data_IF_116551712880
#
_entry.id   IF_116551712880
#
_cell.length_a   1.000
_cell.length_b   1.000
_cell.length_c   1.000
_cell.angle_alpha   90.00
_cell.angle_beta   90.00
_cell.angle_gamma   90.00
#
_symmetry.space_group_name_H-M   'P 1'
#
loop_
_entity.id
_entity.type
_entity.pdbx_description
1 polymer ?
#
# COMPACT_ATOMS: atom_id res chain seq x y z
N UNK A 1 18.95 13.10 22.78
CA UNK A 1 17.55 11.91 22.51
C UNK A 1 17.86 10.60 23.46
N UNK A 2 17.31 9.89 24.17
CA UNK A 2 17.71 8.52 24.46
C UNK A 2 18.04 7.26 23.52
N UNK A 3 19.07 6.39 23.54
CA UNK A 3 19.31 5.65 22.67
C UNK A 3 18.12 4.73 21.64
N UNK A 4 17.01 4.86 23.05
CA UNK A 4 15.95 3.87 22.52
C UNK A 4 14.99 4.43 21.84
N UNK A 5 14.96 5.59 21.58
CA UNK A 5 14.02 6.48 20.94
C UNK A 5 14.59 6.32 19.22
N UNK A 6 15.93 6.68 19.41
CA UNK A 6 16.71 6.72 18.09
C UNK A 6 16.69 4.84 17.36
N UNK A 7 17.04 4.67 17.93
CA UNK A 7 16.62 2.79 17.73
C UNK A 7 15.47 2.70 17.24
N UNK A 8 14.60 3.14 17.95
CA UNK A 8 12.70 2.75 17.61
C UNK A 8 12.54 3.56 16.35
N UNK A 9 12.76 5.24 16.17
CA UNK A 9 12.71 5.80 14.76
C UNK A 9 13.59 5.24 13.54
N UNK A 10 14.76 4.57 14.29
CA UNK A 10 15.44 4.05 12.88
C UNK A 10 14.79 3.02 12.40
N UNK A 11 13.98 1.94 13.03
CA UNK A 11 13.55 0.70 12.64
C UNK A 11 12.54 1.13 12.28
N UNK A 12 11.35 1.78 12.51
CA UNK A 12 10.11 2.52 11.75
C UNK A 12 10.36 2.88 10.38
N UNK A 13 11.71 3.81 10.67
CA UNK A 13 12.40 4.81 9.25
C UNK A 13 12.36 3.37 8.26
N UNK A 14 13.41 2.04 8.64
CA UNK A 14 13.86 0.83 7.81
C UNK A 14 12.29 0.53 7.22
N UNK A 15 11.37 0.42 8.09
CA UNK A 15 10.09 -0.43 7.86
C UNK A 15 9.23 0.83 6.57
N UNK A 16 8.99 2.07 7.20
CA UNK A 16 9.03 2.69 5.53
C UNK A 16 9.31 3.04 4.28
N UNK A 17 11.13 3.10 4.60
CA UNK A 17 11.56 2.81 3.22
C UNK A 17 11.44 1.63 2.56
N UNK A 18 11.06 0.41 2.75
CA UNK A 18 10.94 -0.62 2.42
C UNK A 18 9.79 -0.91 1.18
N UNK A 19 8.76 0.44 1.17
CA UNK A 19 7.63 0.35 0.55
C UNK A 19 8.36 1.18 -1.06
N UNK A 20 9.34 2.60 -0.47
CA UNK A 20 9.68 2.99 -1.52
C UNK A 20 10.60 2.03 -2.55
N UNK A 21 11.51 1.03 -1.57
CA UNK A 21 11.85 -0.21 -2.33
C UNK A 21 11.66 -1.41 -3.07
N UNK A 22 10.40 -1.61 -2.64
CA UNK A 22 9.41 -1.70 -3.62
C UNK A 22 8.72 -1.37 -5.14
N UNK A 23 8.59 0.19 -5.03
CA UNK A 23 8.10 1.03 -5.85
C UNK A 23 9.63 1.40 -7.05
N UNK A 24 10.43 1.71 -6.12
CA UNK A 24 12.16 1.41 -7.17
C UNK A 24 11.91 0.47 -7.94
N UNK A 25 11.84 -0.88 -7.41
CA UNK A 25 12.15 -2.15 -8.11
C UNK A 25 10.63 -2.50 -9.38
N UNK A 26 10.10 -1.43 -9.34
CA UNK A 26 9.15 -1.70 -10.66
C UNK A 26 9.79 -0.58 -11.71
N UNK A 27 9.65 0.75 -10.84
CA UNK A 27 9.85 1.59 -11.68
C UNK A 27 11.57 1.14 -12.64
N UNK A 28 12.55 0.45 -12.44
CA UNK A 28 13.92 -0.13 -12.83
C UNK A 28 13.47 -1.50 -13.72
N UNK A 29 12.51 -2.08 -13.42
CA UNK A 29 12.12 -3.45 -14.08
C UNK A 29 11.12 -3.38 -14.56
N UNK A 30 10.39 -4.47 -15.30
CA UNK A 30 8.68 -4.99 -15.60
C UNK A 30 7.80 -4.74 -14.62
N UNK A 31 6.42 -4.54 -14.75
CA UNK A 31 5.93 -4.29 -13.96
C UNK A 31 5.29 -5.91 -13.62
N UNK A 32 5.20 -6.77 -12.41
CA UNK A 32 4.78 -7.96 -12.65
C UNK A 32 3.53 -7.70 -13.25
N UNK A 33 2.99 -9.42 -13.31
CA UNK A 33 1.67 -9.86 -13.56
C UNK A 33 1.09 -10.10 -12.61
N UNK A 34 -0.25 -9.60 -12.52
CA UNK A 34 -1.23 -9.79 -11.40
C UNK A 34 -1.47 -11.14 -10.81
N UNK A 35 -1.17 -12.32 -11.79
CA UNK A 35 -0.94 -13.45 -10.48
C UNK A 35 0.15 -13.18 -9.41
N UNK A 36 1.10 -12.94 -9.79
CA UNK A 36 2.37 -12.84 -8.97
C UNK A 36 2.04 -11.45 -7.69
N UNK A 37 1.22 -10.38 -8.45
CA UNK A 37 1.09 -9.23 -7.83
C UNK A 37 -0.34 -9.75 -6.52
N UNK A 38 -0.74 -10.46 -7.01
CA UNK A 38 -1.64 -11.54 -6.28
C UNK A 38 -1.64 -12.32 -5.04
N UNK A 39 -0.40 -12.58 -5.60
CA UNK A 39 -0.10 -13.79 -4.47
C UNK A 39 1.27 -12.96 -3.39
N UNK A 40 1.92 -11.99 -4.10
CA UNK A 40 3.12 -11.28 -3.19
C UNK A 40 1.52 -10.17 -1.97
N UNK A 41 0.67 -10.25 -2.86
CA UNK A 41 -0.48 -8.69 -2.20
C UNK A 41 -0.82 -10.00 -0.60
N UNK A 42 -1.56 -11.35 -0.98
CA UNK A 42 -1.42 -12.55 -0.07
C UNK A 42 -0.87 -12.54 0.63
N UNK A 43 0.19 -12.83 0.63
CA UNK A 43 1.37 -12.80 1.47
C UNK A 43 1.96 -11.71 2.73
N UNK A 44 2.37 -10.15 2.04
CA UNK A 44 1.80 -9.48 2.67
C UNK A 44 0.54 -9.48 3.99
N UNK A 45 -0.70 -9.54 3.61
CA UNK A 45 -1.72 -9.84 4.28
C UNK A 45 -1.64 -10.76 5.19
N UNK A 46 -1.42 -11.79 4.95
CA UNK A 46 -0.41 -13.11 6.05
C UNK A 46 0.30 -12.38 6.87
N UNK A 47 1.17 -11.73 6.59
CA UNK A 47 2.13 -11.36 7.63
C UNK A 47 1.53 -10.44 8.78
N UNK A 48 0.59 -9.84 8.24
CA UNK A 48 0.04 -8.28 8.66
C UNK A 48 -0.67 -9.38 9.74
N UNK A 49 -1.62 -10.03 9.52
CA UNK A 49 -2.29 -11.24 10.30
C UNK A 49 -1.69 -11.89 11.41
N UNK A 50 -0.49 -11.88 10.58
CA UNK A 50 0.12 -12.76 11.73
C UNK A 50 0.69 -12.29 12.44
N UNK A 51 1.48 -10.87 12.69
CA UNK A 51 2.16 -9.37 13.47
C UNK A 51 0.92 -9.07 14.27
N UNK A 52 -0.12 -9.06 13.93
CA UNK A 52 -1.47 -8.80 14.42
C UNK A 52 -2.17 -9.49 15.51
N UNK A 53 -2.01 -10.85 15.31
CA UNK A 53 -2.62 -11.80 16.85
C UNK A 53 -1.68 -12.06 17.27
N UNK A 54 -0.56 -12.27 16.50
CA UNK A 54 0.55 -13.14 17.42
C UNK A 54 1.33 -11.96 18.25
N UNK A 55 1.63 -10.80 17.95
CA UNK A 55 2.63 -10.52 18.66
C UNK A 55 1.49 -9.02 19.08
N UNK A 56 1.25 -7.88 18.54
CA UNK A 56 0.44 -7.14 18.71
C UNK A 56 -0.89 -7.44 19.80
N UNK A 57 -1.74 -8.18 19.21
CA UNK A 57 -2.88 -8.62 20.74
C UNK A 57 -2.67 -9.46 21.59
N UNK A 58 -1.39 -10.05 21.31
CA UNK A 58 -1.00 -10.40 22.71
C UNK A 58 -0.31 -10.12 23.83
N UNK A 59 0.51 -9.01 23.44
CA UNK A 59 1.35 -7.59 24.18
C UNK A 59 0.42 -6.82 24.42
N UNK A 60 -0.62 -6.84 23.69
CA UNK A 60 -1.90 -6.06 24.32
C UNK A 60 -2.51 -6.52 25.84
N UNK A 61 -3.07 -7.80 25.33
CA UNK A 61 -3.94 -8.12 25.97
C UNK A 61 -3.27 -8.50 27.63
N UNK A 62 -1.74 -8.68 27.49
CA UNK A 62 -0.88 -8.84 28.75
C UNK A 62 -0.46 -7.81 29.04
N UNK A 63 -0.44 -6.58 28.51
CA UNK A 63 -0.24 -5.25 29.43
C UNK A 63 -1.32 -4.72 29.62
N UNK A 64 -2.71 -4.79 29.49
CA UNK A 64 -3.85 -3.81 29.81
C UNK A 64 -5.07 -4.92 30.60
N UNK A 65 -5.04 -6.41 29.97
CA UNK A 65 -5.76 -7.35 30.40
C UNK A 65 -6.68 -7.80 29.24
N UNK A 66 -7.22 -9.37 29.56
CA UNK A 66 -7.88 -9.32 28.54
C UNK A 66 -9.10 -8.80 28.03
N UNK A 67 -10.06 -8.28 29.41
CA UNK A 67 -11.34 -7.45 28.77
C UNK A 67 -10.89 -6.04 28.28
N UNK A 68 -9.98 -5.62 28.73
CA UNK A 68 -9.88 -4.17 28.57
C UNK A 68 -9.38 -4.47 26.32
N UNK A 69 -8.39 -5.49 26.44
CA UNK A 69 -7.43 -5.82 25.02
C UNK A 69 -8.52 -5.95 24.21
N UNK A 70 -9.42 -7.13 24.72
CA UNK A 70 -10.44 -7.16 23.35
C UNK A 70 -11.71 -6.12 23.40
N UNK A 71 -11.64 -5.74 24.33
CA UNK A 71 -12.50 -3.93 23.75
C UNK A 71 -12.33 -3.20 23.00
N UNK A 72 -10.86 -3.02 22.91
CA UNK A 72 -9.94 -1.76 22.40
C UNK A 72 -10.18 -2.55 20.54
N UNK A 73 -9.69 -3.99 20.57
CA UNK A 73 -9.54 -4.77 19.77
C UNK A 73 -11.10 -4.68 18.86
N UNK A 74 -11.95 -5.10 19.64
CA UNK A 74 -13.18 -4.62 18.95
C UNK A 74 -13.95 -3.87 18.07
N UNK A 75 -13.28 -2.73 18.94
CA UNK A 75 -13.56 -0.87 18.87
C UNK A 75 -12.99 -0.45 18.11
N UNK A 76 -11.60 -0.86 17.59
CA UNK A 76 -11.16 -0.30 16.27
C UNK A 76 -11.40 -1.57 15.05
N UNK A 77 -11.95 -2.33 15.22
CA UNK A 77 -12.72 -3.14 13.78
C UNK A 77 -13.95 -2.76 13.57
N UNK A 78 -15.01 -2.22 14.61
CA UNK A 78 -16.21 -0.94 14.15
C UNK A 78 -15.65 0.43 14.11
N UNK A 79 -14.35 0.77 14.44
CA UNK A 79 -14.26 1.81 14.11
C UNK A 79 -13.75 2.00 12.44
N UNK A 80 -12.43 0.98 12.10
CA UNK A 80 -12.67 0.67 10.52
C UNK A 80 -13.61 0.40 9.57
N UNK A 81 -14.44 -0.36 10.46
CA UNK A 81 -15.32 -0.49 9.24
C UNK A 81 -16.46 0.53 9.14
N UNK A 82 -16.27 1.77 10.07
CA UNK A 82 -16.99 3.14 9.87
C UNK A 82 -15.93 3.58 8.95
N UNK A 83 -14.82 3.68 9.07
CA UNK A 83 -14.11 4.61 7.96
C UNK A 83 -14.69 3.98 6.99
N UNK A 84 -14.07 2.46 6.67
CA UNK A 84 -14.56 1.69 5.35
C UNK A 84 -15.74 2.42 4.42
N UNK A 85 -17.06 2.41 5.35
CA UNK A 85 -18.38 3.01 4.66
C UNK A 85 -18.15 4.55 4.08
N UNK A 86 -17.22 5.13 4.61
CA UNK A 86 -17.14 6.26 4.08
C UNK A 86 -16.04 6.46 2.63
N UNK A 87 -15.60 5.69 2.54
CA UNK A 87 -14.10 5.24 1.44
C UNK A 87 -15.03 4.29 0.60
N UNK A 88 -15.38 5.01 -0.59
CA UNK A 88 -16.51 4.37 -1.68
C UNK A 88 -15.12 3.47 -2.81
N UNK A 89 -15.43 2.48 -2.69
CA UNK A 89 -14.82 1.68 -3.26
C UNK A 89 -14.62 2.10 -4.99
N UNK A 90 -13.78 2.11 -5.59
CA UNK A 90 -13.71 2.45 -6.88
C UNK A 90 -14.44 1.40 -7.60
N UNK A 91 -15.68 1.31 -7.47
CA UNK A 91 -16.09 0.32 -8.75
C UNK A 91 -15.34 -0.28 -9.77
N UNK A 92 -14.67 -1.20 -9.92
CA UNK A 92 -14.10 -1.56 -10.91
C UNK A 92 -15.01 -2.05 -11.91
N UNK A 93 -15.27 -0.95 -12.89
CA UNK A 93 -16.12 -1.27 -14.27
C UNK A 93 -15.12 -1.83 -14.79
N UNK A 94 -15.20 -3.15 -15.59
CA UNK A 94 -14.58 -3.82 -16.20
C UNK A 94 -14.72 -2.80 -17.21
N UNK A 95 -13.60 -2.58 -17.54
CA UNK A 95 -13.09 -2.30 -19.21
C UNK A 95 -13.25 -3.27 -20.69
N UNK A 96 -14.61 -3.99 -20.25
CA UNK A 96 -15.36 -4.45 -21.11
C UNK A 96 -15.98 -3.25 -22.32
N UNK A 97 -15.13 -2.95 -22.71
CA UNK A 97 -15.91 -1.71 -23.75
C UNK A 97 -14.92 -1.29 -24.63
N UNK A 98 -13.88 -1.45 -24.86
CA UNK A 98 -12.62 -1.13 -25.63
C UNK A 98 -12.70 -2.10 -27.29
N UNK A 99 -13.67 -3.49 -27.14
CA UNK A 99 -13.78 -4.01 -28.31
C UNK A 99 -14.96 -3.54 -29.17
N UNK A 100 -15.50 -2.37 -29.32
CA UNK A 100 -15.89 -2.04 -29.98
C UNK A 100 -16.75 -0.70 -30.23
N UNK A 101 -15.71 -0.36 -31.26
CA UNK A 101 -16.18 0.81 -32.69
C UNK A 101 -14.70 1.52 -33.11
N UNK A 102 -14.46 1.07 -34.05
CA UNK A 102 -13.60 1.66 -35.16
C UNK A 102 -14.72 2.08 -36.08
N UNK A 103 -15.10 3.70 -35.52
CA UNK A 103 -15.64 4.21 -36.59
C UNK A 103 -15.48 6.41 -36.21
N UNK A 104 -14.30 6.69 -37.47
CA UNK A 104 -14.50 8.60 -37.62
C UNK A 104 -14.14 9.27 -36.56
N UNK A 105 -12.99 9.97 -37.06
CA UNK A 105 -12.35 11.12 -36.94
C UNK A 105 -11.26 11.27 -35.98
N UNK A 106 -10.18 11.65 -36.08
CA UNK A 106 -8.78 12.04 -35.87
C UNK A 106 -8.69 12.76 -34.87
N UNK A 107 -9.47 13.48 -34.22
CA UNK A 107 -9.92 14.70 -33.16
C UNK A 107 -10.11 13.92 -31.88
N UNK A 108 -11.51 12.71 -32.40
CA UNK A 108 -11.64 11.99 -31.10
C UNK A 108 -10.90 11.12 -29.90
N UNK A 109 -9.75 10.85 -30.91
CA UNK A 109 -8.68 9.87 -30.32
C UNK A 109 -7.73 10.46 -29.12
N UNK A 110 -7.29 11.86 -29.16
CA UNK A 110 -6.69 12.44 -28.45
C UNK A 110 -7.36 12.57 -27.35
N UNK A 111 -8.65 13.48 -27.07
CA UNK A 111 -9.38 13.64 -25.99
C UNK A 111 -9.59 12.40 -24.95
N UNK A 112 -9.90 11.46 -25.92
CA UNK A 112 -10.05 10.02 -25.45
C UNK A 112 -9.11 9.43 -24.29
N UNK A 113 -7.53 9.54 -24.91
CA UNK A 113 -6.34 8.61 -24.56
C UNK A 113 -6.17 10.18 -23.23
N UNK A 114 -6.30 11.20 -23.52
CA UNK A 114 -6.27 12.43 -22.75
C UNK A 114 -6.55 12.18 -21.29
N UNK A 115 -7.84 11.66 -21.47
CA UNK A 115 -9.01 11.29 -20.46
C UNK A 115 -8.13 10.17 -19.69
N UNK A 116 -8.07 9.18 -20.21
CA UNK A 116 -8.10 8.15 -19.88
C UNK A 116 -6.46 7.99 -19.01
N UNK A 117 -5.47 9.06 -19.65
CA UNK A 117 -4.30 9.25 -18.92
C UNK A 117 -4.46 9.89 -17.61
N UNK A 118 -5.06 11.14 -17.62
CA UNK A 118 -5.62 11.56 -16.57
C UNK A 118 -6.08 10.62 -15.23
N UNK A 119 -7.13 9.98 -15.68
CA UNK A 119 -7.41 9.20 -14.85
C UNK A 119 -7.22 8.27 -14.01
N UNK A 120 -5.71 7.89 -14.59
CA UNK A 120 -4.96 6.77 -14.20
C UNK A 120 -3.88 7.75 -13.07
N UNK A 121 -3.43 8.69 -13.32
CA UNK A 121 -2.76 9.41 -12.27
C UNK A 121 -3.48 9.72 -11.19
N UNK A 122 -4.79 10.24 -11.57
CA UNK A 122 -5.62 10.76 -10.54
C UNK A 122 -5.61 9.31 -9.64
N UNK A 123 -5.84 8.26 -9.74
CA UNK A 123 -5.56 6.86 -9.43
C UNK A 123 -4.31 6.62 -8.64
N UNK A 124 -3.39 6.92 -9.19
CA UNK A 124 -1.83 6.77 -8.59
C UNK A 124 -1.77 8.03 -7.26
N UNK A 125 -2.23 9.28 -7.54
CA UNK A 125 -2.16 10.03 -6.52
C UNK A 125 -2.90 9.49 -5.05
N UNK A 126 -4.27 9.32 -5.42
CA UNK A 126 -5.48 8.56 -4.16
C UNK A 126 -4.52 7.47 -3.93
N UNK A 127 -4.07 6.47 -4.41
CA UNK A 127 -3.45 5.40 -4.13
C UNK A 127 -2.45 5.66 -3.45
N UNK A 128 -0.95 6.60 -3.36
CA UNK A 128 -0.43 7.17 -2.56
C UNK A 128 -0.62 7.93 -1.61
N UNK A 129 -1.61 8.34 -1.62
CA UNK A 129 -2.86 8.93 -0.57
C UNK A 129 -2.84 8.21 0.67
N UNK A 130 -3.74 6.80 0.25
CA UNK A 130 -4.20 5.96 1.22
C UNK A 130 -3.10 4.67 1.33
N UNK A 131 -1.62 4.92 1.20
CA UNK A 131 -0.93 3.75 1.21
C UNK A 131 0.18 4.97 2.26
N UNK A 132 -0.03 6.37 2.51
CA UNK A 132 0.68 6.87 3.09
C UNK A 132 -0.26 6.90 4.60
N UNK A 133 -0.72 6.68 4.47
CA UNK A 133 -2.34 6.85 5.47
C UNK A 133 -1.89 5.42 5.97
N UNK A 134 -1.77 4.36 5.76
CA UNK A 134 -1.62 2.86 5.65
C UNK A 134 -0.19 3.09 6.85
N UNK A 135 0.33 3.16 5.62
CA UNK A 135 2.13 2.97 6.71
C UNK A 135 2.45 4.03 7.77
N UNK A 136 1.50 5.02 8.45
CA UNK A 136 1.67 5.48 10.00
C UNK A 136 1.71 4.81 10.63
N UNK A 137 -0.05 4.23 10.85
CA UNK A 137 -0.34 3.01 11.90
C UNK A 137 1.06 2.08 11.97
N UNK A 138 1.24 1.48 10.52
CA UNK A 138 2.76 0.61 10.78
C UNK A 138 3.85 1.23 11.25
N UNK A 139 4.48 2.06 10.85
CA UNK A 139 5.08 2.96 11.60
C UNK A 139 5.15 3.15 13.39
N UNK A 140 4.12 3.62 13.80
CA UNK A 140 3.88 3.81 15.12
C UNK A 140 3.72 2.17 15.93
N UNK A 141 3.63 1.16 15.02
CA UNK A 141 3.54 -0.12 15.58
C UNK A 141 4.88 -0.47 15.47
N UNK A 142 5.92 0.25 14.53
CA UNK A 142 7.06 -0.62 14.87
C UNK A 142 7.37 0.33 16.05
N UNK A 143 7.23 1.62 15.91
CA UNK A 143 8.04 2.94 16.63
C UNK A 143 7.73 2.04 18.63
N UNK A 144 6.45 2.08 18.94
CA UNK A 144 5.80 1.37 20.02
C UNK A 144 6.49 0.22 20.70
N UNK A 145 6.43 -1.01 19.72
CA UNK A 145 6.99 -2.14 19.27
C UNK A 145 8.47 -1.81 20.14
N UNK A 146 9.37 -1.34 19.65
CA UNK A 146 10.60 -1.23 20.05
C UNK A 146 10.79 0.00 21.43
N UNK A 147 9.83 0.31 21.48
CA UNK A 147 9.88 1.23 22.93
C UNK A 147 9.57 0.03 23.98
N UNK A 148 8.89 -1.34 23.86
CA UNK A 148 8.72 -2.68 24.57
C UNK A 148 10.20 -3.57 24.87
N UNK A 149 10.27 -3.47 23.63
CA UNK A 149 11.62 -4.01 23.79
C UNK A 149 12.64 -3.96 22.61
N UNK A 150 14.03 -4.04 22.61
CA UNK A 150 14.81 -4.52 21.32
C UNK A 150 14.08 -5.77 20.26
N UNK A 151 14.07 -6.53 20.53
CA UNK A 151 13.74 -7.96 19.99
C UNK A 151 11.96 -7.93 19.66
N UNK A 152 10.84 -7.27 20.63
CA UNK A 152 10.14 -7.02 19.50
C UNK A 152 9.72 -5.95 18.29
N UNK A 153 10.88 -4.81 18.57
CA UNK A 153 11.10 -3.53 17.62
C UNK A 153 11.61 -4.44 16.49
N UNK A 154 12.74 -4.86 16.37
CA UNK A 154 13.23 -5.78 15.67
C UNK A 154 12.44 -6.81 14.45
N UNK A 155 11.90 -7.55 15.40
CA UNK A 155 10.84 -8.59 15.01
C UNK A 155 9.81 -7.71 13.93
N UNK A 156 8.98 -6.86 14.34
CA UNK A 156 8.15 -5.99 14.20
C UNK A 156 8.38 -5.26 12.63
N UNK A 157 9.86 -4.71 12.44
CA UNK A 157 10.67 -4.10 11.89
C UNK A 157 10.69 -4.59 10.66
N UNK A 158 11.10 -5.60 10.35
CA UNK A 158 11.61 -7.05 9.66
C UNK A 158 10.38 -6.93 9.24
N UNK A 159 9.39 -7.81 9.57
CA UNK A 159 8.12 -8.13 8.75
C UNK A 159 7.19 -6.71 8.64
N UNK A 160 6.86 -5.91 9.06
CA UNK A 160 6.79 -4.85 8.37
C UNK A 160 7.42 -4.32 7.14
N UNK A 161 9.05 -4.49 7.24
CA UNK A 161 9.81 -4.13 5.80
C UNK A 161 9.36 -5.02 4.65
N UNK A 162 9.00 -6.60 5.09
CA UNK A 162 8.37 -7.52 4.03
C UNK A 162 7.14 -7.43 3.34
N UNK A 163 6.22 -7.24 4.02
CA UNK A 163 5.06 -6.35 4.02
C UNK A 163 4.87 -5.05 2.91
N UNK A 164 5.95 -4.66 3.25
CA UNK A 164 5.96 -3.23 3.00
C UNK A 164 6.47 -3.06 1.11
N UNK A 165 7.42 -3.87 0.56
CA UNK A 165 7.92 -4.37 -0.34
C UNK A 165 7.19 -4.95 -1.27
N UNK A 166 5.98 -5.77 -0.98
CA UNK A 166 5.10 -6.09 -2.13
C UNK A 166 3.76 -4.65 -2.25
N UNK A 167 3.36 -4.10 -1.13
CA UNK A 167 3.50 -2.58 -1.47
C UNK A 167 3.70 -2.06 -2.58
N UNK A 168 4.70 -1.66 -2.19
CA UNK A 168 5.26 -0.41 -3.08
C UNK A 168 5.14 -1.17 -4.01
N UNK A 169 5.65 -2.34 -4.65
CA UNK A 169 4.90 -2.68 -5.97
C UNK A 169 3.44 -2.44 -6.71
N UNK A 170 2.55 -2.70 -5.77
CA UNK A 170 1.53 -2.43 -6.24
C UNK A 170 1.10 -0.80 -6.29
N UNK A 171 1.63 -0.12 -5.76
CA UNK A 171 1.66 1.57 -5.54
C UNK A 171 2.03 2.36 -6.76
N UNK A 172 3.29 1.17 -7.12
CA UNK A 172 4.07 2.12 -8.26
C UNK A 172 3.40 1.80 -10.01
N UNK A 173 2.03 0.51 -10.13
CA UNK A 173 1.87 0.56 -10.94
C UNK A 173 0.82 1.48 -11.73
N UNK A 174 -0.07 2.04 -10.91
CA UNK A 174 -0.90 3.12 -11.59
C UNK A 174 0.19 4.27 -12.20
N UNK A 175 1.05 4.70 -11.87
CA UNK A 175 2.09 5.46 -12.32
C UNK A 175 3.20 5.28 -13.48
N UNK A 176 3.35 3.53 -13.05
CA UNK A 176 4.36 2.74 -14.28
C UNK A 176 3.04 2.88 -15.62
N UNK A 177 1.83 2.79 -15.07
CA UNK A 177 0.98 2.39 -16.82
C UNK A 177 0.93 3.97 -17.21
N UNK A 178 0.91 4.59 -16.88
CA UNK A 178 0.48 6.21 -17.05
C UNK A 178 1.96 6.48 -17.63
N UNK A 179 2.71 6.09 -17.11
CA UNK A 179 4.54 7.05 -18.05
C UNK A 179 4.94 6.13 -19.01
N UNK A 180 4.65 4.63 -19.12
CA UNK A 180 4.85 3.74 -20.49
C UNK A 180 3.59 4.58 -21.27
N UNK A 181 2.44 5.03 -21.08
CA UNK A 181 1.50 5.73 -22.33
C UNK A 181 2.11 6.83 -22.62
N UNK A 182 2.78 7.39 -21.85
CA UNK A 182 3.94 8.87 -22.08
C UNK A 182 4.54 8.53 -23.23
N UNK A 183 5.30 7.34 -23.07
CA UNK A 183 6.33 7.20 -24.01
C UNK A 183 5.90 6.50 -24.96
N UNK A 184 4.84 6.14 -25.57
CA UNK A 184 4.08 5.35 -26.39
C UNK A 184 3.20 6.55 -27.30
N UNK A 185 2.56 7.29 -26.71
CA UNK A 185 2.16 8.48 -27.09
C UNK A 185 3.00 9.54 -28.11
N UNK A 186 4.34 9.66 -27.48
CA UNK A 186 4.99 10.59 -28.05
C UNK A 186 6.15 9.87 -29.43
N UNK A 187 5.68 7.88 -29.41
CA UNK A 187 6.39 7.62 -30.37
C UNK A 187 5.12 8.00 -32.05
N UNK A 188 4.07 8.18 -31.58
CA UNK A 188 2.99 8.31 -32.54
C UNK A 188 2.96 9.90 -32.88
N UNK A 189 3.02 10.65 -32.06
CA UNK A 189 3.01 12.29 -32.66
C UNK A 189 4.15 12.72 -33.66
N UNK A 190 5.39 11.94 -33.47
CA UNK A 190 6.70 11.68 -34.57
C UNK A 190 6.41 10.87 -35.61
#
# INVERSE_FOLDING_TARGET
MDSQVLMALALSLVGGLSTSIGALFVVLNEAPNLKILGLLQGFAAGLMLSISFLDLAHNAINSIGFLKGNLWFFGGVIFFGIIANFIPEPTLAPSSDVRGKKKSGDEGGKDTLKKHRRQVLYSGIITAIGISLHNFPEGMAVFLGSMKGLRVGVNLALAIALHNIPEGVAVALPVYFATQSLSISKQLES
#
